data_IF_810503981069
#
_entry.id   IF_810503981069
#
_cell.length_a   1.000
_cell.length_b   1.000
_cell.length_c   1.000
_cell.angle_alpha   90.00
_cell.angle_beta   90.00
_cell.angle_gamma   90.00
#
_symmetry.space_group_name_H-M   'P 1'
#
loop_
_entity.id
_entity.type
_entity.pdbx_description
1 polymer ?
#
# COMPACT_ATOMS: atom_id res chain seq x y z
N UNK A 1 10.21 13.08 1.77
CA UNK A 1 8.60 12.14 1.38
C UNK A 1 8.86 10.62 1.46
N UNK A 2 8.50 10.15 2.49
CA UNK A 2 8.69 8.76 3.20
C UNK A 2 8.11 7.89 2.20
N UNK A 3 9.18 6.87 1.65
CA UNK A 3 8.64 5.99 0.70
C UNK A 3 7.53 4.71 1.86
N UNK A 4 6.44 4.85 1.40
CA UNK A 4 5.56 3.79 2.22
C UNK A 4 6.42 2.60 1.78
N UNK A 5 6.28 1.66 3.34
CA UNK A 5 7.13 -0.06 2.67
C UNK A 5 5.72 -0.43 2.07
N UNK A 6 6.19 -1.70 1.46
CA UNK A 6 5.94 -2.49 0.93
C UNK A 6 6.16 -3.41 0.83
N UNK A 7 5.36 -4.88 0.97
CA UNK A 7 5.24 -6.14 1.11
C UNK A 7 4.50 -6.89 0.46
N UNK A 8 5.03 -8.11 0.13
CA UNK A 8 4.52 -9.12 -1.02
C UNK A 8 3.79 -10.17 0.06
N UNK A 9 3.13 -10.71 -0.90
CA UNK A 9 2.08 -12.41 -0.54
C UNK A 9 2.70 -13.29 0.79
N UNK A 10 3.74 -12.80 0.85
CA UNK A 10 4.91 -13.29 2.10
C UNK A 10 5.07 -12.28 3.84
N UNK A 11 4.43 -11.40 3.23
CA UNK A 11 4.55 -10.27 4.45
C UNK A 11 6.03 -10.14 4.06
N UNK A 12 7.05 -10.09 3.24
CA UNK A 12 8.42 -9.69 3.15
C UNK A 12 8.52 -8.16 2.85
N UNK A 13 9.46 -7.41 3.58
CA UNK A 13 9.43 -6.10 2.67
C UNK A 13 10.02 -6.00 1.11
N UNK A 14 9.55 -5.21 0.54
CA UNK A 14 9.82 -5.25 -0.80
C UNK A 14 10.78 -3.99 -0.94
N UNK A 15 11.83 -4.41 -0.85
CA UNK A 15 12.99 -3.35 -1.34
C UNK A 15 13.54 -2.94 -2.20
N UNK A 16 14.50 -2.11 -3.09
CA UNK A 16 15.04 -2.08 -4.50
C UNK A 16 15.52 -2.83 -5.19
N UNK A 17 15.99 -3.54 -3.80
CA UNK A 17 16.18 -5.39 -4.79
C UNK A 17 15.07 -6.47 -5.27
N UNK A 18 14.31 -6.39 -4.62
CA UNK A 18 13.06 -7.48 -4.87
C UNK A 18 12.18 -6.32 -5.62
N UNK A 19 12.11 -5.44 -6.27
CA UNK A 19 11.20 -4.32 -6.96
C UNK A 19 10.08 -4.71 -7.68
N UNK A 20 10.57 -6.22 -8.72
CA UNK A 20 9.93 -6.79 -9.73
C UNK A 20 8.67 -7.51 -8.49
N UNK A 21 8.55 -7.47 -7.64
CA UNK A 21 7.80 -8.30 -6.96
C UNK A 21 6.50 -7.95 -7.10
N UNK A 22 5.45 -8.09 -6.89
CA UNK A 22 4.01 -8.35 -6.68
C UNK A 22 3.79 -7.62 -4.89
N UNK A 23 3.34 -6.21 -4.97
CA UNK A 23 3.02 -5.63 -3.85
C UNK A 23 1.90 -6.47 -3.25
N UNK A 24 1.20 -6.89 -2.19
CA UNK A 24 0.39 -7.41 -1.77
C UNK A 24 -0.11 -6.31 -0.98
N UNK A 25 0.77 -6.03 0.05
CA UNK A 25 0.58 -5.58 1.60
C UNK A 25 1.71 -3.81 1.09
N UNK A 26 0.92 -2.92 1.90
CA UNK A 26 1.65 -0.97 1.91
C UNK A 26 1.71 -1.36 3.10
N UNK A 27 2.29 -0.39 4.18
CA UNK A 27 1.97 0.00 5.53
C UNK A 27 1.20 1.28 5.58
N UNK A 28 0.02 0.90 6.35
CA UNK A 28 -0.98 1.80 7.37
C UNK A 28 -0.30 2.39 8.45
N UNK A 29 -0.24 4.08 8.48
CA UNK A 29 0.03 4.53 9.48
C UNK A 29 -0.79 3.93 10.81
N UNK A 30 -1.34 3.54 11.13
CA UNK A 30 -2.38 2.31 11.97
C UNK A 30 -1.30 1.66 12.66
N UNK A 31 -0.08 1.21 11.97
CA UNK A 31 0.70 0.35 12.21
C UNK A 31 0.27 -1.05 11.76
N UNK A 32 -0.85 -1.14 10.99
CA UNK A 32 -1.27 -2.44 10.44
C UNK A 32 -0.64 -2.33 9.47
N UNK A 33 -0.59 -3.66 7.95
CA UNK A 33 -0.61 -3.48 6.39
C UNK A 33 -1.98 -3.62 5.90
N UNK A 34 -2.09 -2.41 4.81
CA UNK A 34 -3.13 -2.72 3.79
C UNK A 34 -3.03 -3.46 2.94
N UNK A 35 -4.25 -4.46 2.99
CA UNK A 35 -4.04 -5.58 2.13
C UNK A 35 -4.63 -4.73 0.22
N UNK A 36 -4.02 -5.09 -0.62
CA UNK A 36 -4.47 -5.35 -2.14
C UNK A 36 -5.80 -5.14 -2.30
N UNK A 37 -6.82 -4.67 -2.91
CA UNK A 37 -8.31 -5.13 -3.32
C UNK A 37 -8.27 -5.63 -4.01
N UNK A 38 -9.07 -7.10 -4.47
CA UNK A 38 -9.14 -7.67 -5.50
C UNK A 38 -9.86 -7.26 -6.43
N UNK A 39 -9.68 -7.06 -7.96
CA UNK A 39 -10.53 -6.49 -8.81
C UNK A 39 -9.74 -5.27 -8.83
N UNK A 40 -9.47 -4.67 -8.20
CA UNK A 40 -8.88 -3.11 -8.51
C UNK A 40 -7.54 -2.87 -8.54
N UNK A 41 -7.34 -2.62 -9.59
CA UNK A 41 -5.62 -2.58 -9.97
C UNK A 41 -4.45 -1.33 -9.48
N UNK A 42 -4.17 -1.47 -8.25
CA UNK A 42 -2.91 -0.67 -7.41
C UNK A 42 -4.11 -0.47 -6.17
N UNK A 43 -4.80 -0.65 -5.86
CA UNK A 43 -5.60 0.01 -4.64
C UNK A 43 -5.46 -1.22 -3.51
N UNK A 44 -5.41 -0.38 -2.62
CA UNK A 44 -4.82 -1.01 -1.15
C UNK A 44 -5.82 -0.38 -0.35
N UNK A 45 -6.41 -1.47 0.82
CA UNK A 45 -7.71 -0.76 1.74
C UNK A 45 -7.12 -1.56 3.17
N UNK A 46 -6.77 -0.58 4.11
CA UNK A 46 -6.42 -1.20 5.25
C UNK A 46 -7.66 -1.60 6.00
N UNK A 47 -7.95 -2.78 6.53
CA UNK A 47 -9.41 -3.07 7.14
C UNK A 47 -9.70 -2.48 8.50
N UNK A 48 -8.29 -1.94 9.60
CA UNK A 48 -8.43 -1.34 10.77
C UNK A 48 -8.88 0.29 10.44
N UNK A 49 -7.70 1.13 9.78
CA UNK A 49 -7.63 2.23 9.91
C UNK A 49 -8.93 2.66 8.61
N UNK A 50 -9.95 1.85 7.59
CA UNK A 50 -10.21 2.43 6.55
C UNK A 50 -9.65 3.07 5.62
N UNK A 51 -8.38 3.40 5.66
CA UNK A 51 -7.78 4.32 5.02
C UNK A 51 -7.21 3.53 3.45
N UNK A 52 -7.34 3.97 2.34
CA UNK A 52 -7.23 3.66 1.17
C UNK A 52 -6.06 4.53 0.60
N UNK A 53 -5.03 3.58 -0.25
CA UNK A 53 -4.12 3.77 -0.69
C UNK A 53 -4.16 3.68 -2.69
N UNK A 54 -3.59 4.21 -3.36
CA UNK A 54 -3.52 4.16 -4.48
C UNK A 54 -2.01 4.01 -5.20
N UNK A 55 -1.86 3.46 -5.92
CA UNK A 55 -0.22 3.58 -6.79
C UNK A 55 -0.12 4.85 -7.39
N UNK A 56 0.07 6.01 -7.29
CA UNK A 56 0.60 7.46 -7.97
C UNK A 56 1.82 7.87 -8.64
N UNK A 57 2.32 7.59 -9.38
CA UNK A 57 3.40 8.26 -10.03
C UNK A 57 4.80 7.11 -9.34
N UNK A 58 4.45 5.81 -9.02
CA UNK A 58 5.24 5.25 -8.22
C UNK A 58 5.29 5.06 -7.17
N UNK A 59 4.33 5.96 -6.34
CA UNK A 59 4.37 5.85 -5.19
C UNK A 59 3.48 5.59 -4.57
N UNK A 60 2.80 4.80 -3.42
CA UNK A 60 1.35 4.57 -2.78
C UNK A 60 1.18 5.95 -2.03
N UNK A 61 -0.05 6.87 -2.84
CA UNK A 61 -0.56 7.71 -1.74
C UNK A 61 -1.72 7.39 -1.18
N UNK A 62 -2.54 8.29 -0.01
CA UNK A 62 -3.37 7.63 0.46
C UNK A 62 -4.73 7.88 0.32
N UNK A 63 -5.66 7.82 -0.89
CA UNK A 63 -6.67 8.71 -1.14
C UNK A 63 -8.02 8.71 -0.69
N UNK A 64 -7.97 8.63 0.68
CA UNK A 64 -9.20 8.82 1.28
C UNK A 64 -8.67 10.56 2.44
N UNK A 65 -7.69 10.86 2.17
CA UNK A 65 -7.76 11.96 2.75
C UNK A 65 -8.40 12.91 2.39
N UNK A 66 -9.75 12.97 2.44
CA UNK A 66 -10.76 14.18 1.57
C UNK A 66 -10.14 15.63 1.55
N UNK A 67 -10.60 16.06 0.53
CA UNK A 67 -10.50 17.42 0.31
C UNK A 67 -11.75 17.33 0.29
N UNK A 68 -12.33 18.61 1.43
CA UNK A 68 -12.79 19.18 1.76
C UNK A 68 -12.95 20.58 0.73
#
# INVERSE_FOLDING_TARGET
>A
MDVRKKYDHWGIEITTWNKTNVVVYVDCDCGQLARRELGKYNHFKCSSCKKEYKLSNGSYIEIGAGEN
#
